data_IF_507532468295
#
_entry.id   IF_507532468295
#
_cell.length_a   1.000
_cell.length_b   1.000
_cell.length_c   1.000
_cell.angle_alpha   90.00
_cell.angle_beta   90.00
_cell.angle_gamma   90.00
#
_symmetry.space_group_name_H-M   'P 1'
#
loop_
_entity.id
_entity.type
_entity.pdbx_description
1 polymer ?
#
# COMPACT_ATOMS: atom_id res chain seq x y z
N UNK A 1 -24.06 1.45 -10.56
CA UNK A 1 -23.14 0.61 -11.02
C UNK A 1 -22.67 0.32 -12.90
N UNK A 2 -21.72 0.54 -13.08
CA UNK A 2 -21.56 0.03 -14.35
C UNK A 2 -21.75 -1.24 -14.74
N UNK A 3 -21.94 -2.04 -14.04
CA UNK A 3 -22.17 -3.60 -14.04
C UNK A 3 -23.01 -4.33 -14.19
N UNK A 4 -23.32 -5.09 -15.35
CA UNK A 4 -24.13 -5.63 -16.32
C UNK A 4 -25.18 -6.98 -15.03
N UNK A 5 -26.00 -7.27 -15.21
CA UNK A 5 -26.72 -8.12 -14.20
C UNK A 5 -25.65 -9.58 -14.37
N UNK A 6 -25.53 -9.64 -14.89
CA UNK A 6 -24.71 -11.36 -14.78
C UNK A 6 -22.99 -11.15 -15.08
N UNK A 7 -22.79 -9.99 -14.06
CA UNK A 7 -21.17 -9.72 -13.78
C UNK A 7 -20.40 -10.57 -13.33
N UNK A 8 -19.14 -11.40 -13.98
CA UNK A 8 -18.37 -12.09 -13.15
C UNK A 8 -17.57 -11.05 -12.18
N UNK A 9 -17.79 -9.93 -11.79
CA UNK A 9 -17.17 -9.12 -10.88
C UNK A 9 -18.04 -8.42 -9.44
N UNK A 10 -17.62 -8.90 -8.54
CA UNK A 10 -18.24 -9.22 -7.37
C UNK A 10 -17.81 -7.73 -7.36
N UNK A 11 -18.82 -6.77 -6.50
CA UNK A 11 -18.37 -5.21 -5.72
C UNK A 11 -18.71 -5.42 -3.88
N UNK A 12 -17.60 -4.85 -3.74
CA UNK A 12 -17.57 -5.05 -2.48
C UNK A 12 -17.02 -3.43 -1.71
N UNK A 13 -18.22 -2.86 -0.84
CA UNK A 13 -17.38 -0.86 -0.86
C UNK A 13 -16.92 -1.19 0.72
N UNK A 14 -16.34 -0.14 1.28
CA UNK A 14 -16.09 -0.19 2.56
C UNK A 14 -15.05 1.03 2.95
N UNK A 15 -14.55 1.25 3.82
CA UNK A 15 -13.70 2.08 4.35
C UNK A 15 -13.90 3.44 4.50
N UNK A 16 -15.00 3.77 5.04
CA UNK A 16 -15.45 5.18 5.10
C UNK A 16 -14.78 6.13 5.50
N UNK A 17 -14.96 7.47 5.25
CA UNK A 17 -13.88 8.54 5.93
C UNK A 17 -12.50 7.85 5.36
N UNK A 18 -11.95 7.24 3.95
CA UNK A 18 -11.03 6.48 4.05
C UNK A 18 -10.22 5.70 5.42
N UNK A 19 -11.01 5.06 6.23
CA UNK A 19 -10.36 4.25 7.47
C UNK A 19 -10.57 2.37 7.54
N UNK A 20 -9.91 1.97 7.81
CA UNK A 20 -10.65 0.61 7.86
C UNK A 20 -12.05 0.40 8.67
N UNK A 21 -12.97 -0.52 8.04
CA UNK A 21 -14.45 -0.87 8.44
C UNK A 21 -14.42 -2.04 8.34
N UNK A 22 -15.79 -2.48 9.25
CA UNK A 22 -15.72 -4.08 8.97
C UNK A 22 -16.09 -4.72 7.59
N UNK A 23 -17.34 -3.68 6.62
CA UNK A 23 -17.36 -4.40 5.02
C UNK A 23 -16.22 -3.68 4.59
N UNK A 24 -14.99 -2.95 4.61
CA UNK A 24 -13.84 -3.59 4.00
C UNK A 24 -13.05 -5.17 4.80
N UNK A 25 -13.00 -5.09 5.89
CA UNK A 25 -12.32 -6.27 6.55
C UNK A 25 -12.97 -7.72 5.72
N UNK A 26 -14.53 -7.36 5.13
CA UNK A 26 -15.24 -8.87 4.72
C UNK A 26 -14.77 -8.36 2.91
N UNK A 27 -14.34 -7.54 2.47
CA UNK A 27 -13.81 -7.45 1.54
C UNK A 27 -12.63 -7.85 1.59
N UNK A 28 -11.77 -7.72 2.04
CA UNK A 28 -10.40 -7.91 2.01
C UNK A 28 -10.30 -9.46 2.45
N UNK A 29 -11.12 -9.97 3.32
CA UNK A 29 -11.18 -11.66 3.51
C UNK A 29 -11.35 -12.15 2.11
N UNK A 30 -12.55 -11.58 1.46
CA UNK A 30 -12.66 -12.46 0.52
C UNK A 30 -12.09 -12.25 -0.91
N UNK A 31 -11.35 -11.29 -0.84
CA UNK A 31 -9.84 -11.16 -1.33
C UNK A 31 -8.90 -12.56 -1.38
N UNK A 32 -8.67 -12.31 0.08
CA UNK A 32 -8.04 -13.70 0.26
C UNK A 32 -7.90 -14.83 -0.01
N UNK A 33 -9.14 -15.01 0.49
CA UNK A 33 -10.03 -16.52 0.14
C UNK A 33 -9.69 -16.91 -1.31
N UNK A 34 -10.22 -15.68 -2.64
CA UNK A 34 -10.02 -16.16 -3.85
C UNK A 34 -8.80 -16.01 -4.14
N UNK A 35 -7.71 -15.16 -3.58
CA UNK A 35 -5.98 -15.36 -4.11
C UNK A 35 -5.90 -17.10 -3.54
N UNK A 36 -6.45 -17.35 -2.37
CA UNK A 36 -5.35 -18.87 -1.95
C UNK A 36 -6.34 -19.69 -2.49
N UNK A 37 -7.77 -19.88 -3.90
CA UNK A 37 -7.95 -20.85 -4.36
C UNK A 37 -7.61 -21.13 -5.58
N UNK A 38 -6.57 -20.04 -5.90
CA UNK A 38 -5.85 -19.99 -6.97
C UNK A 38 -4.63 -20.93 -7.38
N UNK A 39 -4.55 -22.07 -8.81
CA UNK A 39 -3.77 -23.10 -9.15
C UNK A 39 -2.67 -22.24 -9.96
N UNK A 40 -1.73 -23.37 -10.40
CA UNK A 40 -0.34 -22.86 -11.45
C UNK A 40 -0.88 -22.57 -12.74
N UNK A 41 -2.03 -23.12 -13.06
CA UNK A 41 -2.41 -22.39 -14.72
C UNK A 41 -3.27 -20.97 -14.33
N UNK A 42 -3.17 -20.86 -13.84
CA UNK A 42 -4.38 -19.03 -12.88
C UNK A 42 -3.66 -18.09 -12.97
N UNK A 43 -4.35 -17.00 -13.65
CA UNK A 43 -3.67 -15.63 -13.44
C UNK A 43 -4.23 -14.55 -12.14
N UNK A 44 -3.81 -14.29 -11.08
CA UNK A 44 -4.63 -13.21 -10.35
C UNK A 44 -3.95 -11.76 -11.11
N UNK A 45 -5.09 -10.70 -11.45
CA UNK A 45 -4.92 -9.89 -11.57
C UNK A 45 -4.99 -8.93 -10.69
N UNK A 46 -4.75 -8.18 -10.91
CA UNK A 46 -4.49 -7.07 -8.82
C UNK A 46 -4.86 -5.62 -9.50
N UNK A 47 -5.91 -4.78 -9.68
CA UNK A 47 -5.74 -3.74 -10.14
C UNK A 47 -5.67 -2.66 -8.78
N UNK A 48 -4.50 -1.93 -8.82
CA UNK A 48 -4.47 -1.21 -7.55
C UNK A 48 -4.25 0.50 -7.94
N UNK A 49 -5.05 0.93 -7.17
CA UNK A 49 -5.35 2.56 -7.09
C UNK A 49 -5.49 3.17 -5.51
N UNK A 50 -5.52 4.43 -5.53
CA UNK A 50 -5.40 5.32 -4.14
C UNK A 50 -6.54 4.98 -3.18
N UNK A 51 -6.09 4.89 -1.65
CA UNK A 51 -7.05 4.19 -0.82
C UNK A 51 -7.10 2.80 -0.35
N UNK A 52 -5.88 1.72 -1.18
CA UNK A 52 -5.81 0.31 -0.94
C UNK A 52 -5.21 -0.06 0.73
N UNK A 53 -4.77 1.16 1.31
CA UNK A 53 -4.23 0.53 2.36
C UNK A 53 -5.60 0.72 3.53
N UNK A 54 -6.41 1.38 3.40
CA UNK A 54 -8.10 1.35 4.23
C UNK A 54 -8.93 0.38 2.98
N UNK A 55 -8.62 0.16 2.20
CA UNK A 55 -9.96 -0.87 1.41
C UNK A 55 -9.28 -2.22 1.79
N UNK A 56 -8.31 -2.72 2.09
CA UNK A 56 -7.56 -4.03 2.35
C UNK A 56 -7.09 -4.10 3.46
N UNK A 57 -7.45 -4.43 4.54
CA UNK A 57 -7.39 -4.37 6.00
C UNK A 57 -7.56 -6.17 6.29
N UNK A 58 -6.38 -6.66 6.46
CA UNK A 58 -6.48 -7.96 6.67
C UNK A 58 -5.55 -8.27 8.29
N UNK A 59 -6.12 -8.06 9.49
CA UNK A 59 -5.29 -8.58 10.43
C UNK A 59 -4.74 -9.77 10.60
N UNK A 60 -3.45 -10.06 11.18
CA UNK A 60 -3.30 -11.21 11.36
C UNK A 60 -3.52 -11.91 12.24
N UNK A 61 -4.34 -13.00 12.88
CA UNK A 61 -5.08 -13.70 13.76
C UNK A 61 -3.84 -14.02 14.78
N UNK A 62 -4.35 -13.72 16.44
CA UNK A 62 -5.57 -12.97 16.70
C UNK A 62 -5.36 -11.35 16.78
N UNK A 63 -4.46 -10.56 15.81
CA UNK A 63 -4.84 -9.54 16.01
C UNK A 63 -6.13 -9.00 15.67
N UNK A 64 -6.66 -8.28 15.94
CA UNK A 64 -8.19 -7.37 15.63
C UNK A 64 -8.38 -6.45 14.54
N UNK A 65 -9.06 -6.08 14.09
CA UNK A 65 -9.06 -4.65 13.41
C UNK A 65 -9.18 -3.00 14.15
N UNK A 66 -9.90 -3.74 15.46
CA UNK A 66 -9.74 -2.69 16.61
C UNK A 66 -7.52 -2.10 17.08
N UNK A 67 -7.59 -3.78 17.50
CA UNK A 67 -5.95 -4.00 17.69
C UNK A 67 -5.01 -2.40 16.98
N UNK A 68 -5.44 -2.61 15.46
CA UNK A 68 -4.66 -2.12 14.38
C UNK A 68 -4.69 -0.78 14.50
N UNK A 69 -6.38 -0.31 14.62
CA UNK A 69 -6.11 0.89 14.90
C UNK A 69 -5.47 1.54 16.13
N UNK A 70 -6.20 0.80 17.24
CA UNK A 70 -5.35 1.30 18.52
C UNK A 70 -3.95 1.60 18.37
N UNK A 71 -2.96 0.70 17.57
CA UNK A 71 -1.81 0.90 17.73
C UNK A 71 -1.27 2.04 17.39
N UNK A 72 -2.03 2.02 16.17
CA UNK A 72 -1.67 3.08 14.66
C UNK A 72 -2.05 4.74 15.50
N UNK A 73 -3.05 4.82 16.12
CA UNK A 73 -3.72 5.98 16.49
C UNK A 73 -2.51 6.16 17.45
N UNK A 74 -2.22 5.24 18.68
CA UNK A 74 -0.86 5.28 19.96
C UNK A 74 -0.14 5.61 19.61
N UNK A 75 1.22 5.32 17.87
CA UNK A 75 1.92 5.71 17.69
C UNK A 75 1.88 7.30 16.83
N UNK A 76 0.55 7.08 16.70
CA UNK A 76 0.57 8.39 15.84
C UNK A 76 0.61 9.60 16.75
N UNK A 77 -0.18 9.50 18.00
CA UNK A 77 0.00 10.80 18.91
C UNK A 77 1.20 11.43 19.13
N UNK A 78 2.04 9.98 19.32
CA UNK A 78 3.00 10.24 19.98
C UNK A 78 4.24 10.54 18.39
N UNK A 79 3.82 10.96 17.75
CA UNK A 79 4.58 11.28 16.51
C UNK A 79 5.85 10.60 15.54
N UNK A 80 4.94 9.51 15.49
CA UNK A 80 4.90 8.15 14.70
C UNK A 80 5.26 8.75 13.66
N UNK A 81 6.41 8.81 12.20
CA UNK A 81 6.18 8.62 10.97
C UNK A 81 5.94 8.19 10.01
N UNK A 82 4.76 8.52 8.77
CA UNK A 82 4.40 6.95 8.34
C UNK A 82 4.93 6.56 7.88
N UNK A 83 6.53 6.13 7.52
CA UNK A 83 7.01 4.99 7.38
C UNK A 83 7.24 4.26 8.94
N UNK A 84 7.49 4.59 10.24
CA UNK A 84 6.80 3.68 10.95
C UNK A 84 5.68 3.29 11.01
N UNK A 85 4.56 4.01 10.89
CA UNK A 85 3.16 3.75 11.11
C UNK A 85 3.23 2.36 9.87
N UNK A 86 3.24 2.38 8.53
CA UNK A 86 3.53 1.54 7.67
C UNK A 86 4.24 0.21 8.20
N UNK A 87 5.56 0.33 8.63
CA UNK A 87 6.30 -0.86 9.11
C UNK A 87 5.33 -1.67 9.95
N UNK A 88 5.16 -1.04 11.02
CA UNK A 88 4.22 -1.37 12.17
C UNK A 88 2.51 -2.34 11.08
N UNK A 89 1.90 -1.43 10.53
CA UNK A 89 0.78 -1.93 9.95
C UNK A 89 0.87 -3.26 9.17
N UNK A 90 2.28 -3.55 7.94
CA UNK A 90 2.86 -4.37 7.13
C UNK A 90 2.92 -5.71 7.96
N UNK A 91 3.61 -4.93 8.86
CA UNK A 91 3.72 -6.81 10.00
C UNK A 91 2.71 -7.43 10.90
N UNK A 92 1.65 -6.49 10.84
CA UNK A 92 0.18 -7.32 11.32
C UNK A 92 -0.97 -7.26 10.29
N UNK A 93 -0.41 -7.38 9.17
CA UNK A 93 -1.10 -7.26 8.39
C UNK A 93 -0.96 -9.16 7.31
N UNK A 94 -1.93 -9.67 6.91
CA UNK A 94 -1.65 -10.80 5.83
C UNK A 94 -1.58 -10.47 4.72
N UNK A 95 -2.30 -9.48 4.40
CA UNK A 95 -2.59 -8.94 2.86
C UNK A 95 -1.30 -8.36 2.16
N UNK A 96 -0.70 -7.34 3.28
CA UNK A 96 0.09 -6.70 2.86
C UNK A 96 1.49 -7.01 3.19
N UNK A 97 2.67 -6.32 2.68
CA UNK A 97 3.91 -6.57 2.23
C UNK A 97 4.50 -7.92 1.98
N UNK A 98 3.27 -7.98 0.42
CA UNK A 98 3.81 -9.25 -0.41
C UNK A 98 3.00 -9.99 0.27
N UNK A 99 2.03 -9.88 1.34
CA UNK A 99 1.05 -11.40 1.80
C UNK A 99 -0.16 -11.59 0.81
N UNK A 100 -0.25 -10.71 -0.41
CA UNK A 100 -1.42 -11.01 -1.12
C UNK A 100 -0.72 -11.95 -2.30
N UNK A 101 -0.07 -12.12 -2.89
CA UNK A 101 1.00 -12.42 -3.68
C UNK A 101 1.43 -13.55 -3.33
N UNK A 102 2.05 -13.95 -1.95
CA UNK A 102 2.18 -15.01 -1.25
C UNK A 102 1.00 -16.02 -1.32
N UNK A 103 -0.17 -15.34 -0.65
CA UNK A 103 -1.39 -16.29 -0.64
C UNK A 103 -1.85 -16.93 -2.08
N UNK A 104 -1.42 -16.04 -2.71
CA UNK A 104 -1.86 -16.69 -4.66
C UNK A 104 -0.77 -17.61 -5.52
N UNK A 105 0.18 -17.86 -4.41
CA UNK A 105 1.53 -18.94 -5.11
C UNK A 105 0.73 -19.90 -5.16
N UNK A 106 0.62 -21.34 -5.80
CA UNK A 106 1.47 -20.74 -7.10
C UNK A 106 0.73 -19.95 -8.54
N UNK A 107 0.09 -19.78 -8.44
CA UNK A 107 -0.63 -18.77 -9.63
C UNK A 107 0.67 -17.50 -9.91
N UNK A 108 0.35 -17.23 -11.22
CA UNK A 108 1.20 -15.67 -11.67
C UNK A 108 0.26 -14.45 -11.03
N UNK A 109 1.16 -13.33 -10.83
CA UNK A 109 -0.16 -12.24 -10.23
C UNK A 109 0.95 -11.34 -11.15
N UNK A 110 -0.05 -10.60 -11.97
CA UNK A 110 0.20 -9.31 -12.68
C UNK A 110 -0.92 -8.20 -11.77
N UNK A 111 -0.13 -6.96 -11.42
CA UNK A 111 -0.52 -6.16 -10.74
C UNK A 111 -0.33 -4.71 -11.95
N UNK A 112 -1.24 -3.66 -11.88
CA UNK A 112 -1.65 -2.52 -12.68
C UNK A 112 -1.40 -1.69 -11.56
N UNK A 113 -1.09 -1.07 -12.07
CA UNK A 113 -1.07 -0.04 -10.69
C UNK A 113 -0.76 1.25 -10.92
N UNK A 114 -1.92 2.34 -10.79
CA UNK A 114 -2.62 3.77 -10.48
C UNK A 114 -2.04 4.51 -9.47
N UNK A 115 -0.61 5.23 -9.48
CA UNK A 115 0.43 5.80 -8.40
C UNK A 115 -0.06 7.31 -8.25
N UNK A 116 -0.46 7.65 -7.10
CA UNK A 116 -0.86 8.66 -6.22
C UNK A 116 0.26 9.14 -5.31
N UNK A 117 1.09 8.40 -4.78
CA UNK A 117 2.47 8.83 -4.68
C UNK A 117 3.52 9.23 -5.18
N UNK A 118 4.23 10.20 -4.40
CA UNK A 118 5.59 10.39 -5.08
C UNK A 118 6.48 9.80 -5.30
N UNK A 119 7.13 9.55 -6.61
CA UNK A 119 8.14 8.67 -6.67
C UNK A 119 8.00 7.72 -7.10
N UNK A 120 6.54 6.53 -7.01
CA UNK A 120 6.26 5.75 -7.37
C UNK A 120 6.58 4.27 -6.14
N UNK A 121 6.81 4.52 -5.56
CA UNK A 121 7.23 3.65 -4.34
C UNK A 121 6.06 2.23 -4.33
N UNK A 122 6.69 1.22 -4.99
CA UNK A 122 5.23 0.60 -4.80
C UNK A 122 5.62 -0.54 -3.49
N UNK A 123 6.36 -0.25 -3.06
CA UNK A 123 5.96 -1.14 -1.69
C UNK A 123 4.94 -0.55 -0.36
N UNK A 124 5.14 0.92 -0.45
CA UNK A 124 4.05 2.25 -0.16
C UNK A 124 3.04 2.04 -0.65
N UNK A 125 2.79 2.15 -2.06
CA UNK A 125 1.25 2.02 -2.69
C UNK A 125 0.47 0.89 -2.40
N UNK A 126 -0.79 1.22 -1.45
CA UNK A 126 -1.85 0.77 -1.06
C UNK A 126 -0.59 -0.59 -0.29
N UNK A 127 0.15 -0.38 0.33
CA UNK A 127 1.41 -0.88 1.63
C UNK A 127 1.69 -2.14 1.10
N UNK A 128 2.04 -2.36 -0.57
CA UNK A 128 2.45 -3.20 -0.86
C UNK A 128 2.35 -4.70 -0.98
N UNK A 129 0.96 -4.93 -1.29
CA UNK A 129 0.25 -6.02 -1.29
C UNK A 129 0.81 -7.60 -2.24
N UNK A 130 1.61 -7.07 -2.81
CA UNK A 130 1.90 -8.05 -4.09
C UNK A 130 3.71 -7.48 -4.14
N UNK A 131 4.19 -6.36 -3.35
CA UNK A 131 5.49 -6.44 -3.38
C UNK A 131 6.20 -6.73 -1.44
N UNK A 132 7.15 -7.45 -1.97
CA UNK A 132 7.43 -8.02 -0.75
C UNK A 132 7.77 -7.28 0.34
N UNK A 133 7.78 -7.20 1.44
CA UNK A 133 8.62 -6.33 2.41
C UNK A 133 9.69 -6.30 3.07
N UNK A 134 10.72 -5.29 2.32
CA UNK A 134 11.82 -5.08 3.48
C UNK A 134 12.47 -4.71 4.65
N UNK A 135 10.48 -5.09 5.28
CA UNK A 135 11.15 -4.70 6.89
C UNK A 135 11.41 -5.77 7.83
N UNK A 136 12.03 -5.90 8.70
CA UNK A 136 12.03 -6.90 9.73
C UNK A 136 11.02 -6.95 11.21
N UNK A 137 10.97 -7.98 11.68
CA UNK A 137 10.18 -8.13 13.35
C UNK A 137 10.75 -7.38 14.05
N UNK A 138 12.54 -7.10 13.93
CA UNK A 138 13.22 -6.25 14.36
C UNK A 138 13.13 -4.97 14.80
N UNK A 139 12.61 -4.70 13.45
CA UNK A 139 12.42 -2.64 13.28
C UNK A 139 10.68 -2.34 13.63
N UNK A 140 10.28 -3.35 13.78
CA UNK A 140 8.80 -3.11 14.53
C UNK A 140 9.02 -2.97 16.14
N UNK A 141 9.82 -4.04 16.62
CA UNK A 141 10.26 -3.61 17.84
C UNK A 141 11.13 -2.08 18.25
N UNK A 142 12.24 -2.20 17.14
CA UNK A 142 13.00 -0.86 17.62
C UNK A 142 11.85 0.39 17.71
N UNK A 143 11.03 0.26 16.79
CA UNK A 143 9.87 1.38 16.43
C UNK A 143 8.97 1.64 17.93
N UNK A 144 8.90 0.24 18.27
CA UNK A 144 7.75 -0.11 19.99
C UNK A 144 8.64 0.51 21.01
N UNK A 145 9.63 0.62 20.90
CA UNK A 145 10.71 0.61 22.16
C UNK A 145 10.77 2.37 22.16
N UNK A 146 11.21 3.03 20.46
CA UNK A 146 11.60 4.41 20.24
C UNK A 146 10.05 5.38 21.06
N UNK A 147 9.09 4.69 20.84
CA UNK A 147 8.30 5.67 21.12
C UNK A 147 7.52 5.05 22.54
N UNK A 148 8.04 4.29 23.51
CA UNK A 148 7.37 3.47 25.11
C UNK A 148 6.25 3.35 24.61
N UNK A 149 5.57 2.22 23.94
CA UNK A 149 4.37 1.83 23.49
C UNK A 149 4.50 -0.06 24.11
N UNK A 150 5.97 -0.39 24.36
CA UNK A 150 5.96 -1.86 24.56
C UNK A 150 4.44 -2.56 25.57
N UNK A 151 4.96 -1.59 26.79
CA UNK A 151 3.82 -2.16 28.13
C UNK A 151 2.50 -1.79 27.98
N UNK A 152 1.77 -1.21 26.75
CA UNK A 152 0.77 -0.82 26.07
C UNK A 152 0.01 -1.72 25.29
N UNK A 153 1.00 -2.41 24.57
CA UNK A 153 0.53 -3.35 23.34
C UNK A 153 -0.73 -4.05 23.96
N UNK A 154 -1.46 -4.38 23.04
CA UNK A 154 -2.21 -5.89 23.21
C UNK A 154 -1.36 -6.80 22.84
N UNK A 155 -1.98 -7.72 23.78
CA UNK A 155 -1.73 -9.16 23.77
C UNK A 155 -1.51 -9.65 22.77
N UNK A 156 -2.51 -9.23 21.78
CA UNK A 156 -2.38 -10.09 20.28
C UNK A 156 -1.24 -9.52 19.36
N UNK A 157 -1.14 -8.14 19.44
CA UNK A 157 -0.15 -7.86 18.73
C UNK A 157 1.58 -8.10 19.41
N UNK A 158 1.69 -8.60 20.22
CA UNK A 158 2.61 -8.73 20.92
C UNK A 158 2.75 -10.32 20.34
N UNK A 159 1.82 -11.30 20.72
CA UNK A 159 1.92 -12.87 19.91
C UNK A 159 2.36 -12.48 18.65
N UNK A 160 1.50 -12.00 17.90
CA UNK A 160 2.13 -11.94 16.26
C UNK A 160 3.45 -11.39 16.01
N UNK A 161 3.35 -10.42 16.95
CA UNK A 161 5.19 -9.69 16.60
C UNK A 161 6.52 -10.98 17.08
N UNK A 162 6.22 -11.41 18.27
CA UNK A 162 6.86 -12.49 19.20
C UNK A 162 7.14 -13.78 18.02
N UNK A 163 6.14 -14.30 17.44
CA UNK A 163 5.87 -15.67 16.82
C UNK A 163 6.39 -15.47 15.49
N UNK A 164 6.72 -14.42 14.78
CA UNK A 164 7.22 -13.97 13.70
C UNK A 164 8.66 -13.49 13.87
N UNK A 165 9.56 -13.43 14.96
CA UNK A 165 10.88 -13.96 15.01
C UNK A 165 11.85 -15.38 15.15
N UNK A 166 10.56 -16.10 15.78
CA UNK A 166 10.94 -17.84 15.70
C UNK A 166 10.75 -18.20 14.19
N UNK A 167 10.03 -18.00 13.84
CA UNK A 167 10.09 -18.23 11.97
C UNK A 167 11.25 -18.12 11.36
N UNK A 168 12.32 -19.10 11.49
CA UNK A 168 13.60 -18.66 10.70
C UNK A 168 12.84 -18.35 9.15
N UNK A 169 13.31 -16.90 8.50
CA UNK A 169 13.12 -16.51 7.36
C UNK A 169 13.18 -16.94 6.17
N UNK A 170 12.17 -18.64 5.52
CA UNK A 170 12.81 -18.60 4.24
C UNK A 170 12.47 -17.69 3.18
N UNK A 171 13.61 -17.11 2.51
CA UNK A 171 13.15 -16.06 1.80
C UNK A 171 12.20 -16.71 0.93
N UNK A 172 10.99 -15.82 1.25
CA UNK A 172 9.77 -15.72 0.02
C UNK A 172 10.23 -15.54 -1.10
N UNK A 173 9.79 -16.20 -2.08
CA UNK A 173 9.67 -16.02 -3.41
C UNK A 173 8.69 -15.54 -4.25
N UNK A 174 8.83 -14.44 -5.12
CA UNK A 174 8.19 -13.76 -5.47
C UNK A 174 8.59 -13.12 -7.47
N UNK A 175 9.02 -14.42 -7.39
CA UNK A 175 9.06 -15.50 -9.30
C UNK A 175 8.28 -14.44 -10.13
N UNK A 176 6.97 -15.53 -8.92
CA UNK A 176 5.64 -15.62 -10.07
C UNK A 176 4.82 -13.79 -10.23
N UNK A 177 5.62 -13.00 -9.75
CA UNK A 177 4.99 -11.45 -9.45
C UNK A 177 5.38 -10.46 -10.53
N UNK A 178 4.61 -10.01 -11.47
CA UNK A 178 4.90 -8.60 -11.76
C UNK A 178 4.31 -7.97 -11.72
N UNK A 179 4.75 -6.36 -11.18
CA UNK A 179 4.32 -5.29 -10.89
C UNK A 179 4.55 -4.44 -11.63
N UNK A 180 3.34 -3.39 -12.27
CA UNK A 180 3.48 -2.24 -13.85
C UNK A 180 2.73 -1.67 -13.29
N UNK A 181 3.26 0.00 -12.96
CA UNK A 181 2.68 1.57 -13.31
C UNK A 181 2.18 1.62 -14.45
N UNK A 182 0.89 1.83 -14.49
CA UNK A 182 0.79 2.58 -15.50
C UNK A 182 -0.06 3.62 -15.45
N UNK A 183 -0.28 4.47 -14.45
CA UNK A 183 -0.78 5.47 -14.40
C UNK A 183 -0.05 6.19 -13.08
N UNK A 184 0.37 7.53 -13.52
CA UNK A 184 1.07 8.33 -12.46
C UNK A 184 1.51 9.49 -12.82
N UNK A 185 1.77 10.74 -11.84
CA UNK A 185 2.45 11.82 -12.36
C UNK A 185 3.49 12.20 -12.84
N UNK A 186 4.40 11.15 -13.12
CA UNK A 186 5.52 10.88 -14.49
C UNK A 186 5.46 10.76 -15.71
N UNK A 187 4.06 9.93 -15.90
CA UNK A 187 3.65 9.72 -16.70
C UNK A 187 2.15 10.53 -17.53
N UNK A 188 1.46 11.36 -16.69
CA UNK A 188 0.65 12.67 -16.98
C UNK A 188 1.50 13.68 -17.44
N UNK A 189 2.55 14.34 -16.78
CA UNK A 189 3.91 14.79 -16.94
C UNK A 189 4.06 14.99 -18.72
N UNK A 190 4.80 13.45 -18.73
CA UNK A 190 5.20 13.01 -19.98
C UNK A 190 4.75 13.15 -21.16
N UNK A 191 3.05 12.89 -20.82
CA UNK A 191 1.89 12.91 -22.09
C UNK A 191 1.44 14.36 -22.10
N UNK A 192 1.39 15.40 -21.03
CA UNK A 192 1.33 16.87 -21.14
C UNK A 192 2.64 17.51 -22.08
N UNK A 193 3.69 17.12 -21.86
CA UNK A 193 4.80 17.05 -22.61
C UNK A 193 4.62 17.35 -24.09
N UNK A 194 4.21 15.68 -24.32
CA UNK A 194 4.44 15.34 -25.55
C UNK A 194 3.25 16.26 -26.51
N UNK A 195 1.95 16.41 -25.67
CA UNK A 195 1.20 17.36 -26.79
C UNK A 195 1.51 18.70 -26.44
N UNK A 196 2.06 19.38 -25.51
CA UNK A 196 1.83 20.96 -25.81
C UNK A 196 3.85 20.82 -26.93
N UNK A 197 4.44 20.01 -26.72
CA UNK A 197 5.37 20.24 -28.09
C UNK A 197 4.75 20.06 -29.17
N UNK A 198 3.63 19.02 -29.52
CA UNK A 198 2.57 18.81 -30.82
C UNK A 198 2.13 20.34 -31.08
N UNK A 199 1.55 21.00 -30.18
CA UNK A 199 1.46 22.51 -30.56
C UNK A 199 2.58 23.21 -30.37
N UNK A 200 3.48 22.77 -30.94
CA UNK A 200 4.90 23.93 -31.00
C UNK A 200 5.37 24.48 -29.91
N UNK A 201 4.64 24.47 -28.51
CA UNK A 201 5.46 24.83 -27.38
C UNK A 201 6.94 24.11 -27.11
N UNK A 202 7.78 25.11 -27.12
CA UNK A 202 9.32 24.01 -26.32
C UNK A 202 8.93 24.12 -25.17
N UNK A 203 9.42 22.87 -24.27
CA UNK A 203 8.79 22.39 -23.00
C UNK A 203 10.02 21.68 -22.23
N UNK A 204 9.27 22.21 -20.64
CA UNK A 204 10.73 21.48 -20.05
C UNK A 204 9.92 21.20 -18.77
N UNK A 205 10.02 19.49 -18.73
CA UNK A 205 9.90 19.09 -17.29
C UNK A 205 10.81 19.23 -16.06
N UNK A 206 10.58 20.43 -15.48
CA UNK A 206 10.99 20.78 -14.12
C UNK A 206 11.50 19.99 -12.98
N UNK A 207 10.20 19.48 -12.59
CA UNK A 207 10.53 17.98 -11.80
C UNK A 207 8.33 17.20 -11.69
N UNK A 208 9.23 15.74 -10.99
CA UNK A 208 8.12 15.23 -11.20
C UNK A 208 7.90 14.73 -9.59
N UNK A 209 8.88 15.13 -8.80
CA UNK A 209 8.47 15.28 -7.34
C UNK A 209 8.47 16.11 -6.55
N UNK A 210 7.78 17.15 -7.07
CA UNK A 210 7.38 18.63 -6.09
C UNK A 210 6.73 18.17 -4.87
N UNK A 211 7.33 18.62 -3.89
CA UNK A 211 6.17 18.91 -2.66
C UNK A 211 7.03 20.14 -1.58
N UNK A 212 6.25 20.23 -0.42
CA UNK A 212 6.61 21.25 0.13
C UNK A 212 5.88 22.33 0.52
N UNK A 213 5.48 23.39 1.30
CA UNK A 213 4.59 24.34 1.42
C UNK A 213 4.25 24.97 0.29
N UNK A 214 3.22 24.92 -0.36
CA UNK A 214 2.00 25.58 -1.27
C UNK A 214 2.79 27.23 -1.80
N UNK A 215 3.22 27.70 -1.10
CA UNK A 215 3.61 29.27 -1.32
C UNK A 215 4.49 29.27 -1.55
N UNK A 216 5.06 28.57 -1.06
CA UNK A 216 6.90 28.64 -1.12
C UNK A 216 7.25 28.31 -2.71
N UNK A 217 6.62 27.11 -2.73
CA UNK A 217 6.45 26.66 -4.20
C UNK A 217 5.77 27.36 -5.62
N UNK A 218 5.27 28.11 -4.90
CA UNK A 218 4.28 29.17 -5.81
C UNK A 218 5.27 30.23 -6.48
N UNK A 219 5.62 30.67 -5.34
CA UNK A 219 6.79 31.81 -5.83
C UNK A 219 8.01 31.35 -6.65
N UNK A 220 8.90 30.20 -6.14
CA UNK A 220 10.09 29.41 -7.20
C UNK A 220 9.38 29.81 -8.16
N UNK A 221 8.20 28.92 -8.86
CA UNK A 221 8.29 28.71 -10.05
C UNK A 221 7.28 30.19 -10.92
N UNK A 222 7.17 31.02 -9.89
CA UNK A 222 6.78 32.64 -10.30
C UNK A 222 8.30 33.48 -10.75
N UNK A 223 8.96 33.04 -10.36
CA UNK A 223 10.26 33.91 -10.42
C UNK A 223 11.38 33.17 -12.04
N UNK A 224 10.95 31.55 -12.36
CA UNK A 224 10.70 31.41 -13.36
C UNK A 224 10.04 31.64 -14.93
N UNK A 225 9.14 32.66 -14.79
CA UNK A 225 7.85 33.20 -15.50
C UNK A 225 8.48 34.56 -15.62
N UNK A 226 9.17 35.12 -15.10
CA UNK A 226 9.63 37.03 -14.76
C UNK A 226 10.69 37.41 -16.12
N UNK A 227 10.50 36.93 -16.73
CA UNK A 227 11.96 37.48 -17.82
C UNK A 227 11.02 37.26 -19.84
#
# INVERSE_FOLDING_TARGET
MLLKPHSRIQVLEGARDNLPDTEALEAARAILELAKSLTADDLLLVLISGGGSALLPAPIPPVTLEDKATITRLLALKGATIQELNTIRKALSLSKGGGLAQMAHPAQVLSLILSDVIGDPLDIIASGPTVASSHSTQDCFQILAKYDVLDTLPKSVLTVLSSSVTKHSTQKDYSHVCNVVIGSNRLALEGAKCQAEQLGYLTILLSDAVGGDVSTVAHFYSLLIQH
#
